data_IF_904862207739
#
_entry.id   IF_904862207739
#
_cell.length_a   1.000
_cell.length_b   1.000
_cell.length_c   1.000
_cell.angle_alpha   90.00
_cell.angle_beta   90.00
_cell.angle_gamma   90.00
#
_symmetry.space_group_name_H-M   'P 1'
#
loop_
_entity.id
_entity.type
_entity.pdbx_description
1 polymer ?
#
# COMPACT_ATOMS: atom_id res chain seq x y z
N UNK A 1 -11.83 -3.15 -2.79
CA UNK A 1 -11.31 -2.36 -3.61
C UNK A 1 -10.27 -2.66 -4.69
N UNK A 2 -10.43 -3.06 -5.68
CA UNK A 2 -9.08 -3.74 -6.31
C UNK A 2 -8.27 -2.49 -6.57
N UNK A 3 -7.15 -2.57 -6.43
CA UNK A 3 -5.74 -2.28 -6.76
C UNK A 3 -5.29 -1.63 -8.50
N UNK A 4 -5.17 -0.83 -8.64
CA UNK A 4 -5.37 -0.20 -10.27
C UNK A 4 -3.73 0.26 -10.71
N UNK A 5 -3.11 -0.32 -12.12
CA UNK A 5 -2.11 -0.04 -12.52
C UNK A 5 -1.86 1.56 -12.41
N UNK A 6 -0.61 2.24 -11.96
CA UNK A 6 -0.25 3.30 -11.58
C UNK A 6 -1.21 3.95 -10.43
N UNK A 7 -1.85 3.22 -9.76
CA UNK A 7 -2.29 3.86 -8.50
C UNK A 7 -1.40 4.09 -7.37
N UNK A 8 -1.02 5.32 -6.97
CA UNK A 8 -0.27 5.37 -5.58
C UNK A 8 -0.97 4.67 -4.55
N UNK A 9 0.00 4.07 -3.96
CA UNK A 9 -0.06 3.24 -2.55
C UNK A 9 0.84 4.09 -1.90
N UNK A 10 0.41 3.59 -0.25
CA UNK A 10 1.37 3.65 1.11
C UNK A 10 1.77 2.56 1.76
N UNK A 11 3.07 2.09 2.38
CA UNK A 11 3.03 1.21 3.65
C UNK A 11 2.82 2.38 5.13
N UNK A 12 1.89 1.95 5.81
CA UNK A 12 1.94 2.25 6.95
C UNK A 12 1.90 1.51 8.19
N UNK A 13 3.04 1.02 8.30
CA UNK A 13 3.45 0.25 9.75
C UNK A 13 4.21 1.14 10.74
N UNK A 14 4.01 0.52 12.52
CA UNK A 14 4.79 1.32 13.31
C UNK A 14 6.18 1.90 12.99
N UNK A 15 7.08 0.60 12.39
CA UNK A 15 8.50 0.85 11.94
C UNK A 15 9.10 1.42 11.15
N UNK A 16 7.49 1.37 9.83
CA UNK A 16 8.52 1.65 8.75
C UNK A 16 6.86 1.97 7.78
N UNK A 17 7.07 3.66 7.23
CA UNK A 17 6.41 4.27 6.54
C UNK A 17 7.14 4.26 4.82
N UNK A 18 6.20 3.94 4.14
CA UNK A 18 6.63 3.77 2.69
C UNK A 18 5.80 4.81 1.93
N UNK A 19 6.08 5.49 1.16
CA UNK A 19 5.44 6.24 0.45
C UNK A 19 5.95 6.96 -1.16
N UNK A 20 4.86 7.48 -1.87
CA UNK A 20 5.07 7.15 -3.36
C UNK A 20 5.91 6.05 -4.02
N UNK A 21 4.87 4.65 -3.52
CA UNK A 21 4.99 3.27 -4.20
C UNK A 21 3.62 3.79 -5.39
N UNK A 22 3.90 2.98 -6.39
CA UNK A 22 2.78 3.01 -7.47
C UNK A 22 2.86 1.19 -7.91
N UNK A 23 1.35 1.02 -8.37
CA UNK A 23 0.57 -0.22 -8.31
C UNK A 23 1.31 -0.15 -10.14
N UNK A 24 2.56 -1.42 -10.52
CA UNK A 24 2.84 -0.91 -12.06
C UNK A 24 2.34 -2.37 -12.66
N UNK A 25 2.16 -3.43 -12.05
CA UNK A 25 1.18 -4.81 -12.75
C UNK A 25 -0.10 -4.81 -11.58
N UNK A 26 -1.23 -5.76 -12.36
CA UNK A 26 -2.34 -5.75 -11.80
C UNK A 26 -2.87 -7.20 -13.49
N UNK A 27 -2.87 -8.28 -11.95
CA UNK A 27 -3.51 -9.55 -12.79
C UNK A 27 -4.25 -10.40 -11.85
N UNK A 28 -5.57 -10.47 -12.03
CA UNK A 28 -6.12 -11.11 -11.15
C UNK A 28 -5.93 -11.28 -9.36
N UNK A 29 -5.67 -9.64 -8.92
CA UNK A 29 -5.60 -9.65 -7.33
C UNK A 29 -4.08 -10.30 -7.16
N UNK A 30 -3.28 -10.30 -8.37
CA UNK A 30 -1.75 -10.18 -7.87
C UNK A 30 -1.05 -8.86 -8.62
N UNK A 31 -0.52 -8.31 -7.67
CA UNK A 31 0.10 -7.05 -7.70
C UNK A 31 1.32 -6.54 -7.53
N UNK A 32 2.19 -6.00 -8.39
CA UNK A 32 3.67 -5.22 -8.32
C UNK A 32 3.23 -4.27 -7.88
N UNK A 33 3.84 -3.47 -6.95
CA UNK A 33 4.27 -2.47 -6.31
C UNK A 33 5.96 -1.97 -6.43
N UNK A 34 5.86 -0.95 -7.00
CA UNK A 34 7.22 -0.64 -7.03
C UNK A 34 7.77 0.92 -6.26
N UNK A 35 8.60 1.16 -5.46
CA UNK A 35 9.04 2.41 -5.05
C UNK A 35 9.59 2.89 -5.15
N UNK A 36 9.77 3.99 -5.89
CA UNK A 36 11.21 4.65 -6.44
C UNK A 36 11.82 4.60 -5.34
N UNK A 37 11.27 5.65 -4.62
CA UNK A 37 12.08 5.96 -3.80
C UNK A 37 13.11 5.27 -2.28
N UNK A 38 12.82 4.31 -2.60
CA UNK A 38 13.54 2.95 -1.45
C UNK A 38 14.26 2.20 -1.83
N UNK A 39 14.03 2.18 -3.38
CA UNK A 39 15.00 1.57 -4.66
C UNK A 39 14.44 0.11 -5.14
N UNK A 40 12.99 -0.25 -4.55
CA UNK A 40 12.59 -1.51 -4.82
C UNK A 40 11.47 -1.72 -5.45
N UNK A 41 11.03 -3.02 -5.80
CA UNK A 41 9.69 -2.91 -6.00
C UNK A 41 9.37 -4.66 -5.21
N UNK A 42 8.12 -4.79 -5.10
CA UNK A 42 7.58 -6.04 -3.93
C UNK A 42 6.18 -6.41 -5.16
N UNK A 43 6.07 -7.91 -5.40
CA UNK A 43 4.92 -8.58 -6.32
C UNK A 43 4.06 -9.60 -5.15
N UNK A 44 2.99 -9.66 -5.53
CA UNK A 44 2.33 -10.22 -4.39
C UNK A 44 0.85 -10.23 -4.61
N UNK A 45 -0.05 -10.86 -3.86
CA UNK A 45 -1.21 -11.00 -3.91
C UNK A 45 -2.20 -9.92 -2.75
N UNK A 46 -3.07 -8.41 -3.57
CA UNK A 46 -3.56 -7.45 -2.47
C UNK A 46 -3.57 -7.56 -1.54
N UNK A 47 -5.01 -8.69 -1.10
CA UNK A 47 -5.23 -9.05 0.43
C UNK A 47 -4.08 -9.03 0.97
N UNK A 48 -3.06 -9.58 0.49
CA UNK A 48 -1.72 -9.73 1.54
C UNK A 48 -0.71 -8.96 2.11
N UNK A 49 -0.72 -7.42 0.93
CA UNK A 49 -0.36 -6.31 1.30
C UNK A 49 -1.34 -5.04 1.97
N UNK A 50 -2.71 -5.55 2.13
CA UNK A 50 -3.61 -4.83 2.47
C UNK A 50 -3.48 -5.39 3.97
N UNK A 51 -3.69 -6.95 4.36
CA UNK A 51 -2.85 -7.42 5.95
C UNK A 51 -1.06 -6.77 6.56
N UNK A 52 -0.70 -6.53 5.46
CA UNK A 52 0.16 -5.92 5.69
C UNK A 52 0.66 -4.59 6.57
N UNK A 53 -0.75 -4.48 5.70
CA UNK A 53 -0.25 -2.25 6.15
C UNK A 53 -0.78 -1.07 5.26
N UNK A 54 -0.59 -1.65 3.74
CA UNK A 54 -0.19 -1.39 2.64
C UNK A 54 -2.37 -0.45 2.48
N UNK A 55 -2.09 0.26 1.66
CA UNK A 55 -3.21 0.91 1.36
C UNK A 55 -3.20 1.89 0.19
N UNK A 56 -4.05 2.47 -0.06
CA UNK A 56 -4.00 3.69 -1.36
C UNK A 56 -4.14 4.68 -0.75
N UNK A 57 -3.44 5.35 -1.53
CA UNK A 57 -3.16 7.11 -1.11
C UNK A 57 -4.74 8.16 -0.68
N UNK A 58 -5.74 7.78 -1.14
CA UNK A 58 -6.94 8.60 -0.81
C UNK A 58 -7.34 7.62 0.07
N UNK A 59 -7.09 6.22 0.46
CA UNK A 59 -7.27 5.80 1.88
C UNK A 59 -6.26 6.15 3.12
N UNK A 60 -5.12 6.35 3.04
CA UNK A 60 -4.47 6.94 4.08
C UNK A 60 -5.01 8.20 4.33
N UNK A 61 -5.54 9.20 3.54
CA UNK A 61 -6.11 10.65 4.26
C UNK A 61 -7.55 10.26 5.00
N UNK A 62 -8.14 9.33 4.61
CA UNK A 62 -9.54 8.86 5.75
C UNK A 62 -9.37 8.10 6.77
N UNK A 63 -7.88 7.14 6.83
CA UNK A 63 -7.47 6.73 8.00
C UNK A 63 -7.05 7.64 9.01
N UNK A 64 -6.47 8.47 8.31
CA UNK A 64 -5.69 9.40 9.18
C UNK A 64 -6.82 10.43 10.02
N UNK A 65 -7.94 10.18 9.37
CA UNK A 65 -8.94 11.41 9.67
C UNK A 65 -9.55 10.23 10.94
N UNK A 66 -9.28 8.73 11.36
CA UNK A 66 -9.77 7.99 11.87
C UNK A 66 -8.71 7.51 12.32
N UNK A 67 -7.56 7.73 13.75
CA UNK A 67 -7.36 7.41 14.35
C UNK A 67 -7.37 5.55 14.76
N UNK A 68 -7.31 4.21 14.13
CA UNK A 68 -7.57 3.44 14.27
C UNK A 68 -6.25 2.77 15.91
N UNK A 69 -6.49 3.21 16.65
CA UNK A 69 -5.65 2.80 17.66
C UNK A 69 -5.29 1.56 17.78
N UNK A 70 -3.85 1.11 17.32
CA UNK A 70 -3.07 0.17 17.20
C UNK A 70 -2.37 0.40 18.73
N UNK A 71 -3.19 -0.28 19.70
CA UNK A 71 -3.27 -0.63 21.22
C UNK A 71 -1.83 -1.64 21.17
N UNK A 72 -1.00 -1.21 21.95
CA UNK A 72 0.07 -1.65 22.79
C UNK A 72 0.01 -2.57 22.66
#
# INVERSE_FOLDING_TARGET
MNWQIGQKVVCDRPEQLLTGCVVTTQDQGWVTISCPTAGFALAGYQDQFEQEGWMTEPGRDQVAASPKSWQE
#
